data_IF_482651181614
#
_entry.id   IF_482651181614
#
_cell.length_a   1.000
_cell.length_b   1.000
_cell.length_c   1.000
_cell.angle_alpha   90.00
_cell.angle_beta   90.00
_cell.angle_gamma   90.00
#
_symmetry.space_group_name_H-M   'P 1'
#
loop_
_entity.id
_entity.type
_entity.pdbx_description
1 polymer ?
#
# COMPACT_ATOMS: atom_id res chain seq x y z
N UNK A 1 -48.34 59.77 -25.33
CA UNK A 1 -48.35 58.92 -26.61
C UNK A 1 -47.00 58.35 -26.61
N UNK A 2 -47.39 57.05 -25.71
CA UNK A 2 -46.22 56.24 -25.33
C UNK A 2 -46.18 54.93 -26.09
N UNK A 3 -45.12 54.76 -27.31
CA UNK A 3 -44.92 53.97 -28.38
C UNK A 3 -43.96 52.40 -27.28
N UNK A 4 -44.90 51.28 -27.32
CA UNK A 4 -44.88 50.42 -26.67
C UNK A 4 -43.82 49.22 -27.93
N UNK A 5 -42.85 49.36 -27.33
CA UNK A 5 -41.37 48.40 -28.54
C UNK A 5 -41.97 47.12 -28.43
N UNK A 6 -42.64 46.08 -28.86
CA UNK A 6 -42.33 44.28 -28.81
C UNK A 6 -41.19 43.70 -29.35
N UNK A 7 -40.03 43.35 -28.94
CA UNK A 7 -39.37 42.65 -29.47
C UNK A 7 -39.69 41.51 -29.52
N UNK A 8 -39.47 41.16 -30.45
CA UNK A 8 -40.32 39.60 -30.85
C UNK A 8 -38.46 38.80 -30.99
N UNK A 9 -38.44 37.98 -30.33
CA UNK A 9 -37.18 37.09 -29.79
C UNK A 9 -37.71 35.84 -31.34
N UNK A 10 -36.72 35.38 -32.13
CA UNK A 10 -37.36 33.96 -32.37
C UNK A 10 -36.64 32.91 -31.79
N UNK A 11 -37.54 32.10 -31.53
CA UNK A 11 -37.05 30.75 -30.56
C UNK A 11 -36.41 29.78 -31.93
N UNK A 12 -35.00 29.24 -31.56
CA UNK A 12 -34.65 28.01 -32.24
C UNK A 12 -35.01 26.99 -31.65
N UNK A 13 -36.30 26.48 -32.49
CA UNK A 13 -36.47 25.07 -31.94
C UNK A 13 -36.16 23.98 -33.26
N UNK A 14 -34.98 23.40 -32.69
CA UNK A 14 -34.09 22.33 -33.25
C UNK A 14 -35.06 21.17 -32.74
N UNK A 15 -36.02 20.74 -33.73
CA UNK A 15 -37.00 19.35 -33.87
C UNK A 15 -36.10 18.32 -34.10
N UNK A 16 -35.32 17.93 -33.39
CA UNK A 16 -34.41 16.76 -33.74
C UNK A 16 -35.97 15.65 -33.41
N UNK A 17 -35.84 14.38 -34.55
CA UNK A 17 -36.99 13.50 -34.95
C UNK A 17 -36.80 12.65 -33.87
N UNK A 18 -37.60 12.60 -32.60
CA UNK A 18 -37.88 11.45 -31.65
C UNK A 18 -37.71 10.23 -32.10
N UNK A 19 -36.59 9.90 -31.74
CA UNK A 19 -36.34 8.25 -32.33
C UNK A 19 -37.37 7.45 -31.15
N UNK A 20 -38.19 6.81 -32.32
CA UNK A 20 -38.95 5.55 -31.56
C UNK A 20 -38.18 4.44 -31.08
N UNK A 21 -37.59 4.11 -30.15
CA UNK A 21 -37.28 3.18 -29.70
C UNK A 21 -38.16 1.87 -29.50
N UNK A 22 -38.18 1.21 -30.78
CA UNK A 22 -39.60 -0.50 -30.31
C UNK A 22 -39.25 -1.08 -29.31
N UNK A 23 -39.64 -0.96 -28.29
CA UNK A 23 -39.66 -1.96 -26.73
C UNK A 23 -40.19 -3.50 -27.32
N UNK A 24 -40.21 -3.76 -28.47
CA UNK A 24 -40.35 -5.25 -28.59
C UNK A 24 -39.48 -5.97 -29.10
N UNK A 25 -38.34 -5.40 -29.90
CA UNK A 25 -37.11 -5.77 -30.32
C UNK A 25 -36.21 -5.99 -28.97
N UNK A 26 -36.49 -7.00 -28.30
CA UNK A 26 -35.78 -7.68 -27.21
C UNK A 26 -34.22 -8.21 -27.98
N UNK A 27 -33.09 -7.49 -28.69
CA UNK A 27 -32.22 -7.77 -28.90
C UNK A 27 -31.25 -8.80 -27.22
N UNK A 28 -30.85 -9.83 -27.82
CA UNK A 28 -30.05 -10.51 -26.47
C UNK A 28 -29.00 -9.96 -26.91
N UNK A 29 -28.77 -8.60 -25.71
CA UNK A 29 -27.25 -8.00 -25.85
C UNK A 29 -26.36 -9.62 -24.92
N UNK A 30 -25.81 -9.93 -26.04
CA UNK A 30 -24.66 -11.04 -25.31
C UNK A 30 -23.48 -10.43 -24.83
N UNK A 31 -23.56 -9.95 -23.46
CA UNK A 31 -23.14 -9.40 -23.01
C UNK A 31 -21.18 -10.34 -22.99
N UNK A 32 -20.86 -10.19 -23.48
CA UNK A 32 -19.17 -10.86 -24.09
C UNK A 32 -19.01 -11.16 -22.29
N UNK A 33 -18.80 -12.27 -22.01
CA UNK A 33 -18.19 -12.71 -20.42
C UNK A 33 -16.99 -12.00 -20.39
N UNK A 34 -16.66 -10.82 -19.82
CA UNK A 34 -15.44 -10.19 -19.66
C UNK A 34 -14.79 -10.90 -19.44
N UNK A 35 -13.62 -11.45 -20.23
CA UNK A 35 -12.62 -12.28 -19.71
C UNK A 35 -12.33 -11.93 -18.37
N UNK A 36 -12.37 -13.26 -17.46
CA UNK A 36 -12.11 -13.08 -16.46
C UNK A 36 -10.85 -12.30 -15.66
N UNK A 37 -11.07 -11.29 -15.25
CA UNK A 37 -10.92 -10.23 -15.14
C UNK A 37 -9.48 -10.61 -13.40
N UNK A 38 -8.57 -10.86 -13.32
CA UNK A 38 -7.89 -11.00 -12.00
C UNK A 38 -7.51 -9.46 -11.32
N UNK A 39 -7.93 -9.41 -10.38
CA UNK A 39 -7.59 -8.19 -9.63
C UNK A 39 -6.69 -8.28 -9.23
N UNK A 40 -5.72 -6.63 -9.14
CA UNK A 40 -4.36 -6.52 -8.18
C UNK A 40 -4.48 -5.41 -7.13
N UNK A 41 -3.96 -5.34 -6.26
CA UNK A 41 -4.02 -4.34 -5.28
C UNK A 41 -2.92 -4.84 -3.88
N UNK A 42 -1.94 -3.00 -4.63
CA UNK A 42 -0.97 -2.50 -4.08
C UNK A 42 -1.16 -1.82 -2.36
N UNK A 43 -1.33 -2.32 -1.15
CA UNK A 43 -1.82 -1.72 0.11
C UNK A 43 -1.35 -0.33 0.08
N UNK A 44 -2.38 0.38 0.19
CA UNK A 44 -2.43 1.82 0.00
C UNK A 44 -1.29 2.88 1.08
N UNK A 45 0.06 2.47 1.53
CA UNK A 45 0.84 3.08 2.13
C UNK A 45 1.18 4.58 1.62
N UNK A 46 1.21 4.46 0.85
CA UNK A 46 1.65 5.52 -0.13
C UNK A 46 0.28 6.41 -0.71
N UNK A 47 0.32 7.77 -1.20
CA UNK A 47 -0.93 8.08 -2.22
C UNK A 47 -1.58 7.27 -3.26
N UNK A 48 -2.56 6.93 -4.10
CA UNK A 48 -2.64 6.76 -5.01
C UNK A 48 -2.20 6.67 -6.54
N UNK A 49 -1.43 7.93 -6.59
CA UNK A 49 -0.59 8.48 -7.89
C UNK A 49 0.89 8.12 -7.79
N UNK A 50 1.22 7.76 -6.50
CA UNK A 50 2.36 6.96 -6.25
C UNK A 50 2.27 5.86 -6.10
N UNK A 51 1.27 4.63 -5.68
CA UNK A 51 1.04 3.53 -6.05
C UNK A 51 0.91 3.31 -7.33
N UNK A 52 0.17 3.89 -8.12
CA UNK A 52 -0.18 3.82 -9.35
C UNK A 52 1.25 3.68 -10.42
N UNK A 53 2.12 5.06 -9.76
CA UNK A 53 3.56 5.11 -11.22
C UNK A 53 4.23 3.92 -10.13
N UNK A 54 4.45 3.47 -9.56
CA UNK A 54 5.52 2.34 -8.98
C UNK A 54 4.81 1.33 -9.41
N UNK A 55 3.52 1.07 -9.61
CA UNK A 55 3.27 -0.30 -10.18
C UNK A 55 2.52 -0.68 -11.72
N UNK A 56 2.32 0.75 -12.31
CA UNK A 56 1.80 0.37 -13.80
C UNK A 56 2.55 0.08 -14.60
N UNK A 57 3.87 -0.15 -14.59
CA UNK A 57 4.73 -0.97 -15.72
C UNK A 57 4.86 -2.08 -15.63
N UNK A 58 4.75 -2.74 -14.23
CA UNK A 58 4.97 -3.94 -13.36
C UNK A 58 3.47 -4.92 -14.10
N UNK A 59 2.22 -4.20 -13.74
CA UNK A 59 1.18 -4.35 -14.09
C UNK A 59 0.90 -4.58 -15.69
N UNK A 60 1.11 -3.82 -16.90
CA UNK A 60 1.58 -3.99 -18.20
C UNK A 60 2.46 -4.92 -18.59
N UNK A 61 3.85 -5.55 -17.94
CA UNK A 61 4.76 -6.49 -18.20
C UNK A 61 3.95 -7.52 -17.68
N UNK A 62 2.82 -8.11 -16.56
CA UNK A 62 2.30 -9.01 -16.03
C UNK A 62 1.21 -9.29 -17.06
N UNK A 63 0.71 -8.52 -17.64
CA UNK A 63 -0.44 -8.65 -18.66
C UNK A 63 0.06 -9.31 -20.05
N UNK A 64 1.00 -8.77 -20.65
CA UNK A 64 1.73 -9.50 -22.02
C UNK A 64 2.21 -10.42 -21.37
N UNK A 65 3.39 -11.05 -20.21
CA UNK A 65 3.54 -12.53 -20.19
C UNK A 65 2.50 -13.51 -19.45
N UNK A 66 1.71 -12.66 -18.88
CA UNK A 66 0.83 -14.02 -18.64
C UNK A 66 -0.88 -14.50 -19.31
N UNK A 67 -0.56 -13.38 -20.29
CA UNK A 67 -2.00 -13.42 -21.11
C UNK A 67 -3.10 -12.61 -20.29
N UNK A 68 -2.85 -12.50 -18.97
CA UNK A 68 -3.88 -12.21 -18.05
C UNK A 68 -4.31 -10.81 -18.12
N UNK A 69 -6.37 -10.97 -18.02
CA UNK A 69 -6.68 -9.74 -17.70
C UNK A 69 -6.40 -9.14 -16.67
N UNK A 70 -5.38 -8.40 -15.87
CA UNK A 70 -4.87 -7.68 -14.81
C UNK A 70 -5.50 -6.08 -15.08
N UNK A 71 -6.51 -6.58 -13.65
CA UNK A 71 -7.12 -4.79 -13.12
C UNK A 71 -5.98 -4.47 -12.16
N UNK A 72 -5.24 -3.17 -11.86
CA UNK A 72 -4.90 -3.01 -10.73
C UNK A 72 -6.43 -1.88 -9.83
N UNK A 73 -6.36 -2.12 -8.57
CA UNK A 73 -7.37 -0.80 -8.53
C UNK A 73 -7.17 -0.61 -7.02
N UNK A 74 -7.43 0.25 -6.26
CA UNK A 74 -6.83 0.82 -5.68
C UNK A 74 -8.13 0.99 -3.47
N UNK A 75 -7.71 0.38 -3.05
CA UNK A 75 -7.90 0.35 -1.33
C UNK A 75 -7.42 1.79 -1.22
N UNK A 76 -8.45 2.44 -0.46
CA UNK A 76 -8.23 3.97 0.42
C UNK A 76 -7.67 3.42 1.74
N UNK A 77 -7.51 2.62 2.27
CA UNK A 77 -7.02 2.28 3.86
C UNK A 77 -6.89 0.65 3.52
N UNK A 78 -5.96 0.35 5.09
CA UNK A 78 -5.07 -0.74 4.76
C UNK A 78 -6.09 -1.72 5.40
N UNK A 79 -7.60 -1.50 6.26
CA UNK A 79 -8.55 -2.39 6.96
C UNK A 79 -8.96 -2.60 5.17
N UNK A 80 -9.61 -1.92 4.82
CA UNK A 80 -10.71 -1.76 3.12
C UNK A 80 -9.92 -2.73 2.45
N UNK A 81 -8.13 -2.71 2.03
CA UNK A 81 -7.86 -3.73 1.31
C UNK A 81 -7.78 -5.02 2.23
N UNK A 82 -7.57 -4.97 3.72
CA UNK A 82 -8.07 -6.68 3.99
C UNK A 82 -9.54 -7.03 3.58
N UNK A 83 -10.51 -6.44 4.31
CA UNK A 83 -11.56 -6.76 3.78
C UNK A 83 -11.68 -7.23 2.32
N UNK A 84 -11.42 -6.49 1.37
CA UNK A 84 -11.37 -6.65 0.17
C UNK A 84 -10.79 -8.02 -0.48
N UNK A 85 -9.53 -8.70 0.16
CA UNK A 85 -9.65 -9.64 0.18
C UNK A 85 -10.57 -11.28 0.84
N UNK A 86 -10.75 -11.06 1.63
CA UNK A 86 -12.13 -11.42 2.47
C UNK A 86 -13.38 -11.44 1.45
N UNK A 87 -13.38 -10.58 0.96
CA UNK A 87 -14.80 -10.35 -0.20
C UNK A 87 -14.53 -11.02 -1.70
N UNK A 88 -13.12 -10.90 -1.70
CA UNK A 88 -12.70 -12.07 -3.24
C UNK A 88 -13.12 -10.93 -3.89
N UNK A 89 -12.77 -9.31 -3.75
CA UNK A 89 -12.63 -8.49 -4.55
C UNK A 89 -11.20 -7.64 -5.34
N UNK A 90 -10.12 -8.50 -4.02
CA UNK A 90 -8.66 -8.41 -4.70
C UNK A 90 -8.43 -9.96 -5.15
N UNK A 91 -7.85 -10.35 -6.00
CA UNK A 91 -6.79 -11.48 -6.33
C UNK A 91 -5.72 -11.70 -5.61
N UNK A 92 -5.16 -10.72 -6.45
CA UNK A 92 -3.92 -10.66 -5.73
C UNK A 92 -3.52 -9.90 -4.70
N UNK A 93 -3.02 -9.79 -3.95
CA UNK A 93 -2.75 -8.74 -2.55
C UNK A 93 -1.03 -8.38 -3.06
N UNK A 94 -0.15 -7.27 -3.04
CA UNK A 94 0.86 -6.96 -2.72
C UNK A 94 0.67 -6.09 -1.30
N UNK A 95 1.06 -6.46 -0.33
CA UNK A 95 1.26 -5.92 1.07
C UNK A 95 2.38 -5.89 1.99
N UNK A 96 2.51 -5.38 2.87
CA UNK A 96 3.42 -5.44 4.06
C UNK A 96 3.23 -6.87 4.85
N UNK A 97 4.22 -7.54 5.76
CA UNK A 97 4.19 -8.70 5.95
C UNK A 97 2.91 -8.53 7.37
N UNK A 98 3.03 -7.70 8.13
CA UNK A 98 2.02 -7.90 9.00
C UNK A 98 0.54 -7.69 8.07
N UNK A 99 -0.04 -6.96 7.21
CA UNK A 99 -0.94 -7.08 6.63
C UNK A 99 -0.77 -8.69 6.08
N UNK A 100 -0.21 -9.49 5.18
CA UNK A 100 -0.25 -10.62 5.32
C UNK A 100 -0.87 -11.69 5.95
N UNK A 101 -0.03 -11.24 7.13
CA UNK A 101 0.17 -12.76 7.96
C UNK A 101 -1.78 -12.59 8.54
N UNK A 102 -2.21 -11.14 9.03
CA UNK A 102 -3.65 -11.27 8.60
C UNK A 102 -4.55 -11.56 8.01
N UNK A 103 -4.28 -11.43 6.98
CA UNK A 103 -5.11 -11.82 5.47
C UNK A 103 -4.91 -13.51 5.69
N UNK A 104 -3.80 -13.81 5.79
CA UNK A 104 -3.46 -15.37 5.88
C UNK A 104 -4.53 -16.02 7.04
N UNK A 105 -4.29 -15.02 8.15
CA UNK A 105 -5.23 -15.80 9.42
C UNK A 105 -6.63 -15.66 9.19
N UNK A 106 -7.48 -14.39 8.88
CA UNK A 106 -9.04 -14.59 8.69
C UNK A 106 -9.55 -15.06 7.31
N UNK A 107 -8.34 -15.03 6.27
CA UNK A 107 -8.97 -15.46 5.42
C UNK A 107 -8.60 -16.35 4.41
N UNK A 108 -7.52 -16.93 4.77
CA UNK A 108 -6.71 -17.87 4.38
C UNK A 108 -5.72 -17.47 3.00
N UNK A 109 -5.39 -16.32 2.83
CA UNK A 109 -4.73 -15.82 1.86
C UNK A 109 -3.87 -16.65 1.82
N UNK A 110 -2.40 -16.83 0.40
CA UNK A 110 -1.76 -17.59 0.63
C UNK A 110 -0.33 -17.13 0.08
N UNK A 111 0.59 -16.80 0.23
CA UNK A 111 1.84 -15.81 0.23
C UNK A 111 2.34 -16.90 -1.04
N UNK A 112 2.63 -16.22 -2.25
CA UNK A 112 3.64 -17.11 -3.32
C UNK A 112 4.82 -16.87 -3.88
N UNK A 113 5.09 -15.05 -3.49
CA UNK A 113 6.54 -14.81 -4.11
C UNK A 113 6.37 -13.22 -3.09
N UNK A 114 7.72 -12.62 -2.89
CA UNK A 114 7.92 -11.68 -1.82
C UNK A 114 9.47 -10.71 -2.74
N UNK A 115 9.39 -9.61 -2.23
CA UNK A 115 10.39 -8.60 -3.09
C UNK A 115 11.65 -8.23 -2.06
N UNK A 116 12.84 -8.58 -2.93
CA UNK A 116 14.42 -8.27 -2.48
C UNK A 116 14.39 -6.71 -2.59
N UNK A 117 14.39 -5.88 -1.71
CA UNK A 117 14.87 -4.70 -1.94
C UNK A 117 15.43 -3.74 -2.61
N UNK A 118 15.58 -2.85 -3.01
CA UNK A 118 17.06 -1.95 -4.03
C UNK A 118 18.17 -2.13 -2.75
N UNK A 119 18.24 -1.81 -2.02
CA UNK A 119 19.26 -2.24 -0.98
C UNK A 119 19.92 -3.40 -0.99
N UNK A 120 19.07 -4.46 -1.90
CA UNK A 120 20.02 -6.11 -2.07
C UNK A 120 18.87 -6.54 -0.71
N UNK A 121 18.55 -6.20 -0.50
CA UNK A 121 17.93 -7.23 1.27
C UNK A 121 16.61 -7.41 0.99
N UNK A 122 16.40 -8.65 1.10
CA UNK A 122 15.07 -9.32 1.19
C UNK A 122 14.34 -9.21 2.74
N UNK A 123 15.02 -8.40 3.14
CA UNK A 123 14.30 -7.94 4.12
C UNK A 123 14.47 -6.49 4.32
N UNK A 124 13.28 -5.89 5.46
CA UNK A 124 13.07 -4.41 5.45
C UNK A 124 13.11 -3.62 7.08
N UNK A 125 13.03 -2.75 7.42
CA UNK A 125 13.27 -2.57 8.96
C UNK A 125 12.30 -1.23 9.03
N UNK A 126 11.62 -0.92 10.25
CA UNK A 126 10.74 0.31 10.95
C UNK A 126 12.31 1.06 11.31
N UNK A 127 12.16 2.50 11.31
CA UNK A 127 12.90 3.76 11.39
C UNK A 127 12.05 4.23 12.76
N UNK A 128 12.93 4.88 13.24
CA UNK A 128 12.27 5.88 14.35
C UNK A 128 13.09 7.08 14.65
N UNK A 129 11.99 8.20 13.59
CA UNK A 129 12.57 9.67 13.44
C UNK A 129 12.00 10.60 14.83
N UNK A 130 12.84 11.50 14.60
CA UNK A 130 12.65 12.53 14.74
C UNK A 130 13.08 14.08 14.52
N UNK A 131 12.27 15.33 14.45
CA UNK A 131 13.27 16.31 14.07
C UNK A 131 14.92 16.26 14.66
N UNK A 132 15.76 17.03 13.58
CA UNK A 132 17.33 16.91 13.83
C UNK A 132 17.75 17.72 15.21
N UNK A 133 16.60 19.22 15.15
CA UNK A 133 17.16 19.60 16.08
C UNK A 133 16.92 19.93 17.73
N UNK A 134 16.08 18.24 17.76
CA UNK A 134 14.94 18.27 18.82
C UNK A 134 16.26 17.35 19.73
N UNK A 135 17.03 18.18 20.49
CA UNK A 135 17.85 17.64 21.54
C UNK A 135 17.74 17.18 22.89
N UNK A 136 16.36 17.29 23.07
CA UNK A 136 16.06 16.37 24.11
C UNK A 136 15.67 14.27 23.51
N UNK A 137 16.00 14.41 22.42
CA UNK A 137 15.38 12.77 21.97
C UNK A 137 17.30 12.78 21.34
N UNK A 138 17.59 12.00 22.34
CA UNK A 138 19.45 11.26 21.65
C UNK A 138 19.16 9.92 21.60
N UNK A 139 18.52 8.93 22.10
CA UNK A 139 18.83 7.65 22.36
C UNK A 139 17.10 7.09 22.24
N UNK A 140 16.84 5.62 21.85
CA UNK A 140 15.91 5.02 21.93
C UNK A 140 14.55 5.67 23.42
N UNK A 141 15.88 5.34 24.72
CA UNK A 141 15.27 5.81 26.17
C UNK A 141 14.58 7.21 26.20
N UNK A 142 14.82 8.40 25.49
CA UNK A 142 14.40 9.65 25.74
C UNK A 142 12.74 9.20 24.93
N UNK A 143 12.60 8.28 24.40
CA UNK A 143 11.65 8.33 23.32
C UNK A 143 10.25 8.32 24.83
N UNK A 144 10.88 7.77 25.38
CA UNK A 144 9.56 7.91 26.72
C UNK A 144 8.87 9.32 27.18
N UNK A 145 7.70 9.28 27.34
CA UNK A 145 6.76 10.58 27.58
C UNK A 145 7.51 11.09 26.27
N UNK A 146 7.16 11.18 25.39
CA UNK A 146 6.87 11.57 23.95
C UNK A 146 5.70 11.63 23.36
N UNK A 147 5.43 12.32 21.85
CA UNK A 147 4.13 12.03 21.58
C UNK A 147 4.31 11.59 20.06
N UNK A 148 4.06 9.92 20.29
CA UNK A 148 4.66 9.32 18.92
C UNK A 148 3.20 8.77 18.03
N UNK A 149 3.27 9.75 16.43
CA UNK A 149 2.77 9.42 15.40
C UNK A 149 3.27 8.28 15.04
N UNK A 150 2.19 7.13 14.53
CA UNK A 150 2.96 5.67 13.48
C UNK A 150 1.57 6.04 11.99
N UNK A 151 2.43 4.90 11.28
CA UNK A 151 1.58 5.05 10.06
C UNK A 151 0.21 4.32 10.18
N UNK A 152 -0.13 3.25 10.65
CA UNK A 152 -1.28 2.83 11.02
C UNK A 152 -1.21 1.45 11.95
N UNK A 153 -2.22 1.17 13.11
CA UNK A 153 -2.28 0.14 13.66
C UNK A 153 -2.25 -1.39 13.17
N UNK A 154 -1.64 -1.60 11.76
CA UNK A 154 -1.55 -2.50 10.82
C UNK A 154 0.08 -2.37 10.12
N UNK A 155 -0.02 -1.45 10.22
CA UNK A 155 1.29 -1.20 9.47
C UNK A 155 2.88 -2.09 9.99
N UNK A 156 3.68 -2.95 9.33
CA UNK A 156 4.67 -3.75 9.70
C UNK A 156 5.84 -2.64 10.15
N UNK A 157 6.38 -2.16 9.04
CA UNK A 157 7.50 -1.13 9.47
C UNK A 157 7.34 0.13 9.97
N UNK A 158 6.12 1.02 9.96
CA UNK A 158 5.75 1.86 10.42
C UNK A 158 5.18 1.62 12.12
N UNK A 159 4.81 0.80 12.85
CA UNK A 159 3.92 0.27 13.88
C UNK A 159 4.30 -0.58 14.78
N UNK A 160 4.23 -2.17 14.26
CA UNK A 160 4.22 -3.54 14.46
C UNK A 160 6.20 -3.45 14.56
N UNK A 161 6.60 -3.31 14.30
CA UNK A 161 8.43 -3.56 14.25
C UNK A 161 9.07 -2.67 15.21
N UNK A 162 8.58 -1.32 14.64
CA UNK A 162 9.35 -0.44 16.14
C UNK A 162 8.69 -0.23 17.40
N UNK A 163 7.59 -0.76 17.58
CA UNK A 163 6.34 -1.39 19.05
C UNK A 163 7.80 -2.45 19.40
N UNK A 164 7.79 -3.15 18.59
CA UNK A 164 8.33 -4.24 19.06
C UNK A 164 9.64 -4.44 19.68
N UNK A 165 10.75 -3.07 18.85
CA UNK A 165 11.88 -2.64 19.07
C UNK A 165 11.81 -1.92 20.23
N UNK A 166 10.75 -1.30 20.29
CA UNK A 166 10.56 -0.24 21.93
C UNK A 166 10.26 -1.25 22.99
N UNK A 167 9.43 -2.20 22.90
CA UNK A 167 9.28 -3.34 24.13
C UNK A 167 10.68 -4.29 24.11
N UNK A 168 11.40 -4.45 23.76
CA UNK A 168 12.63 -4.99 23.70
C UNK A 168 13.57 -4.26 24.08
N UNK A 169 13.68 -2.78 24.39
CA UNK A 169 14.26 -1.89 25.23
C UNK A 169 13.72 -1.13 26.76
N UNK A 170 12.44 -2.03 26.96
CA UNK A 170 12.07 -2.10 28.09
C UNK A 170 10.68 -0.65 28.15
N UNK A 171 10.62 -0.49 26.62
CA UNK A 171 9.60 0.84 26.38
C UNK A 171 8.60 0.07 26.02
N UNK A 172 7.22 0.44 26.92
CA UNK A 172 6.13 0.28 26.71
C UNK A 172 4.98 1.26 25.96
N UNK A 173 3.80 0.59 26.02
CA UNK A 173 2.75 1.44 24.70
C UNK A 173 2.62 2.81 26.12
N UNK A 174 2.62 2.49 27.29
CA UNK A 174 2.09 3.37 28.21
C UNK A 174 2.82 4.31 29.04
N UNK A 175 3.95 3.99 28.58
CA UNK A 175 5.56 5.06 28.80
C UNK A 175 5.65 6.11 27.62
N UNK A 176 4.37 6.57 26.57
CA UNK A 176 4.33 7.45 26.09
C UNK A 176 3.54 8.15 26.34
N UNK A 177 3.55 9.58 26.00
CA UNK A 177 2.40 10.76 26.09
C UNK A 177 0.99 10.09 25.39
N UNK A 178 1.64 9.90 23.96
CA UNK A 178 0.46 9.69 23.13
C UNK A 178 0.71 9.07 22.29
N UNK A 179 -0.03 7.63 21.56
CA UNK A 179 -0.02 7.20 20.52
C UNK A 179 -0.63 7.54 19.47
N UNK A 180 -0.50 8.20 18.63
CA UNK A 180 -1.74 8.81 17.13
C UNK A 180 -1.17 7.89 16.23
N UNK A 181 -1.99 7.71 15.03
CA UNK A 181 -1.84 7.28 13.57
C UNK A 181 -2.29 8.23 12.81
N UNK A 182 -1.35 8.08 11.71
CA UNK A 182 -1.41 9.05 10.60
C UNK A 182 -2.92 8.91 9.85
N UNK A 183 -3.52 9.89 9.35
CA UNK A 183 -4.93 10.00 9.31
C UNK A 183 -5.60 10.15 8.17
N UNK A 184 -6.27 9.33 7.46
CA UNK A 184 -7.17 9.85 6.51
C UNK A 184 -6.98 8.97 5.68
N UNK A 185 -7.08 8.42 4.31
CA UNK A 185 -6.78 7.42 3.68
C UNK A 185 -5.36 7.85 2.41
N UNK A 186 -4.89 6.68 2.14
CA UNK A 186 -3.35 6.94 1.81
C UNK A 186 -2.11 7.88 1.96
N UNK A 187 -0.67 7.45 1.73
CA UNK A 187 0.08 8.73 1.69
C UNK A 187 0.51 8.99 3.11
N UNK A 188 0.03 7.27 4.56
CA UNK A 188 0.17 7.30 5.58
C UNK A 188 1.73 7.67 6.11
N UNK A 189 2.58 7.36 5.12
CA UNK A 189 4.61 7.04 5.56
C UNK A 189 4.51 8.53 5.20
N UNK A 190 4.06 8.90 4.11
CA UNK A 190 4.51 10.91 4.08
C UNK A 190 3.66 11.49 5.03
N UNK A 191 2.92 11.87 5.78
CA UNK A 191 1.74 12.39 6.88
C UNK A 191 2.92 12.05 7.97
N UNK A 192 3.28 10.91 8.24
CA UNK A 192 3.82 10.96 9.36
C UNK A 192 5.19 11.37 9.58
N UNK A 193 5.75 11.55 8.43
CA UNK A 193 7.00 12.33 8.21
C UNK A 193 6.72 13.87 8.18
N UNK A 194 5.76 14.67 7.61
CA UNK A 194 5.34 15.70 7.48
C UNK A 194 5.05 16.05 9.10
N UNK A 195 4.43 15.15 9.84
CA UNK A 195 3.84 16.00 10.94
C UNK A 195 5.16 15.90 12.00
N UNK A 196 6.28 15.10 11.66
CA UNK A 196 7.05 14.93 12.50
C UNK A 196 8.33 16.32 12.16
N UNK A 197 8.16 16.33 10.51
CA UNK A 197 8.64 18.11 10.38
C UNK A 197 8.02 19.21 11.26
N UNK A 198 6.91 19.60 10.91
CA UNK A 198 6.36 20.27 11.45
C UNK A 198 6.61 20.06 12.82
N UNK A 199 6.67 19.87 13.85
CA UNK A 199 6.96 19.29 15.21
C UNK A 199 5.25 19.48 16.03
N UNK A 200 4.43 18.72 14.87
CA UNK A 200 3.32 17.94 15.91
C UNK A 200 3.02 17.03 16.59
N UNK A 201 4.63 16.13 16.51
CA UNK A 201 4.73 14.84 17.25
C UNK A 201 6.09 14.80 17.31
N UNK A 202 6.66 14.39 18.71
CA UNK A 202 8.33 14.22 18.68
C UNK A 202 8.98 13.59 18.08
N UNK A 203 8.24 12.52 17.79
CA UNK A 203 8.53 11.27 17.11
C UNK A 203 7.94 10.40 16.35
N UNK A 204 8.29 9.99 15.07
CA UNK A 204 7.51 9.34 14.23
C UNK A 204 7.89 7.90 13.49
N UNK A 205 7.27 7.22 13.34
CA UNK A 205 7.40 5.65 13.11
C UNK A 205 7.51 5.35 11.71
N UNK A 206 8.06 5.14 11.07
CA UNK A 206 8.27 4.41 9.43
C UNK A 206 8.70 3.95 8.95
N UNK A 207 8.51 3.02 7.70
CA UNK A 207 9.12 2.14 7.24
C UNK A 207 10.34 2.57 6.24
N UNK A 208 11.45 2.00 6.57
CA UNK A 208 12.81 2.13 5.68
C UNK A 208 12.92 2.46 4.44
N UNK A 209 13.65 3.82 4.09
CA UNK A 209 13.50 4.32 2.73
C UNK A 209 12.07 5.42 2.47
N UNK A 210 10.99 5.07 3.39
CA UNK A 210 9.87 6.61 3.58
C UNK A 210 10.44 7.59 3.01
N UNK A 211 11.79 8.17 3.65
CA UNK A 211 12.02 9.59 3.64
C UNK A 211 12.41 10.12 1.85
N UNK A 212 12.90 9.32 0.83
CA UNK A 212 12.76 9.81 -0.47
C UNK A 212 11.99 9.88 -0.85
N UNK A 213 10.70 9.67 0.04
CA UNK A 213 8.89 9.74 -1.12
C UNK A 213 9.34 11.15 -1.11
N UNK A 214 9.26 12.29 0.26
CA UNK A 214 9.19 13.39 0.93
C UNK A 214 10.30 14.29 0.55
N UNK A 215 11.67 13.93 -0.22
CA UNK A 215 13.45 14.55 -0.08
C UNK A 215 12.71 15.23 -1.46
N UNK A 216 11.95 15.79 -1.84
CA UNK A 216 11.26 17.00 -2.89
C UNK A 216 10.33 18.05 -2.45
N UNK A 217 9.96 17.60 -1.37
CA UNK A 217 8.65 18.56 -0.92
C UNK A 217 9.62 19.33 0.40
N UNK A 218 10.45 18.47 1.53
CA UNK A 218 11.01 18.91 2.84
C UNK A 218 12.53 18.87 2.59
N UNK A 219 13.28 19.29 3.31
CA UNK A 219 14.49 19.42 3.84
C UNK A 219 14.64 18.11 4.68
N UNK A 220 15.28 17.09 3.98
CA UNK A 220 14.77 15.64 4.78
C UNK A 220 16.10 16.10 5.90
N UNK A 221 16.81 16.73 6.18
CA UNK A 221 18.19 16.71 6.62
C UNK A 221 17.78 17.14 8.21
N UNK A 222 16.94 18.10 8.03
CA UNK A 222 16.05 18.40 9.66
C UNK A 222 15.19 17.25 10.06
N UNK A 223 15.23 15.82 9.66
CA UNK A 223 14.84 14.34 10.08
C UNK A 223 16.03 13.73 10.26
N UNK A 224 16.17 13.12 11.82
CA UNK A 224 17.18 12.24 12.02
C UNK A 224 16.44 11.11 12.41
N UNK A 225 16.69 9.92 12.53
CA UNK A 225 16.70 8.65 12.50
C UNK A 225 17.37 8.61 13.95
N UNK A 226 16.67 8.26 15.30
CA UNK A 226 16.70 8.22 16.54
C UNK A 226 17.57 6.30 16.38
N UNK A 227 16.33 5.76 16.31
CA UNK A 227 16.77 4.05 16.15
C UNK A 227 16.25 3.27 14.86
N UNK A 228 17.02 1.74 14.11
CA UNK A 228 16.41 1.45 13.19
C UNK A 228 16.02 0.26 14.24
N UNK A 229 15.13 -0.82 13.32
CA UNK A 229 14.32 -2.56 14.33
C UNK A 229 14.80 -3.24 13.74
N UNK A 230 15.02 -4.33 13.86
CA UNK A 230 15.63 -5.86 13.76
C UNK A 230 14.70 -5.73 12.03
N UNK A 231 15.42 -6.50 11.27
CA UNK A 231 15.20 -6.38 9.77
C UNK A 231 13.78 -8.33 9.91
N UNK A 232 12.99 -7.74 9.15
CA UNK A 232 11.72 -8.53 8.84
C UNK A 232 11.57 -9.09 7.33
N UNK A 233 10.96 -10.00 7.11
CA UNK A 233 10.80 -10.37 5.58
C UNK A 233 10.20 -9.34 4.81
N UNK A 234 10.68 -9.02 3.30
CA UNK A 234 10.35 -8.36 2.52
C UNK A 234 8.78 -7.99 2.40
N UNK A 235 7.86 -7.38 1.17
CA UNK A 235 6.85 -7.00 1.12
C UNK A 235 6.62 -8.08 0.05
N UNK A 236 4.98 -8.70 0.21
CA UNK A 236 4.51 -10.07 -0.14
C UNK A 236 3.93 -10.30 -0.90
N UNK A 237 3.43 -10.92 -2.35
CA UNK A 237 1.97 -11.12 -3.29
C UNK A 237 1.71 -12.25 -2.49
N UNK A 238 0.51 -12.23 -2.38
CA UNK A 238 -0.70 -13.35 -1.90
C UNK A 238 -1.78 -13.13 -2.87
N UNK A 239 -1.97 -14.76 -2.79
CA UNK A 239 -3.61 -14.58 -3.39
C UNK A 239 -4.50 -15.05 -2.70
N UNK A 240 -5.60 -14.84 -2.57
CA UNK A 240 -6.61 -14.85 -2.36
C UNK A 240 -6.89 -16.28 -2.21
N UNK A 241 -7.94 -16.79 -0.89
CA UNK A 241 -8.06 -18.05 -1.21
C UNK A 241 -9.13 -18.87 -2.17
N UNK A 242 -8.88 -19.67 -2.68
CA UNK A 242 -9.54 -20.31 -4.03
C UNK A 242 -9.03 -19.53 -5.04
N UNK A 243 -8.37 -19.20 -5.52
CA UNK A 243 -7.77 -18.35 -6.66
C UNK A 243 -7.45 -19.16 -7.65
N UNK A 244 -7.56 -19.81 -8.79
CA UNK A 244 -7.23 -20.72 -9.25
C UNK A 244 -5.87 -21.13 -9.93
N UNK A 245 -5.03 -21.72 -8.88
CA UNK A 245 -3.71 -22.17 -9.14
C UNK A 245 -2.84 -21.84 -10.36
N UNK A 246 -3.63 -21.96 -11.52
CA UNK A 246 -2.94 -21.58 -12.96
C UNK A 246 -2.87 -20.78 -13.10
N UNK A 247 -3.45 -19.22 -12.79
CA UNK A 247 -3.56 -17.82 -12.41
C UNK A 247 -2.47 -17.57 -11.61
N UNK A 248 -2.51 -18.31 -10.25
CA UNK A 248 -1.22 -17.72 -9.34
C UNK A 248 0.41 -18.37 -9.81
N UNK A 249 0.67 -19.23 -10.44
CA UNK A 249 1.93 -19.86 -10.81
C UNK A 249 2.50 -19.25 -11.74
N UNK A 250 1.13 -18.87 -13.25
CA UNK A 250 1.25 -17.36 -14.51
C UNK A 250 2.10 -16.53 -13.67
N UNK A 251 0.99 -16.06 -12.60
CA UNK A 251 1.71 -14.74 -12.39
C UNK A 251 3.11 -14.92 -11.45
N UNK A 252 3.44 -15.60 -11.07
CA UNK A 252 4.65 -15.80 -10.11
C UNK A 252 5.95 -16.11 -11.03
N UNK A 253 5.89 -17.07 -11.66
CA UNK A 253 7.03 -17.22 -12.96
C UNK A 253 7.21 -16.13 -13.55
N UNK A 254 6.04 -15.06 -14.25
CA UNK A 254 6.67 -13.86 -14.49
C UNK A 254 7.03 -13.05 -13.75
N UNK A 255 6.66 -12.81 -11.92
CA UNK A 255 6.94 -11.79 -11.49
C UNK A 255 9.10 -12.50 -11.42
N UNK A 256 8.98 -13.49 -11.08
CA UNK A 256 10.12 -14.62 -10.90
C UNK A 256 10.97 -14.53 -11.97
N UNK A 257 10.47 -14.34 -13.39
CA UNK A 257 11.73 -14.05 -14.95
C UNK A 257 12.54 -12.44 -14.57
N UNK A 258 11.53 -11.23 -13.78
CA UNK A 258 12.15 -10.23 -14.06
C UNK A 258 13.72 -9.93 -13.80
N UNK A 259 14.20 -9.60 -14.44
CA UNK A 259 15.72 -9.98 -14.25
C UNK A 259 16.66 -8.47 -14.03
N UNK A 260 17.15 -8.02 -12.95
CA UNK A 260 17.75 -6.52 -12.98
C UNK A 260 18.96 -6.08 -13.94
N UNK A 261 19.66 -7.42 -14.61
CA UNK A 261 20.59 -6.97 -15.43
C UNK A 261 20.05 -6.80 -17.16
N UNK A 262 18.46 -6.97 -17.37
CA UNK A 262 17.69 -6.83 -18.72
C UNK A 262 17.40 -5.16 -18.11
N UNK A 263 17.86 -4.52 -19.42
CA UNK A 263 17.42 -2.89 -19.00
C UNK A 263 16.24 -2.37 -19.29
N UNK A 264 15.09 -3.73 -19.68
CA UNK A 264 13.56 -3.25 -19.83
C UNK A 264 12.88 -3.77 -18.19
N UNK A 265 13.34 -4.95 -17.77
CA UNK A 265 12.96 -5.55 -16.66
C UNK A 265 13.57 -4.93 -15.63
N UNK A 266 15.26 -4.12 -15.43
CA UNK A 266 15.39 -2.90 -14.52
C UNK A 266 14.28 -2.15 -14.40
N UNK A 267 13.81 -1.25 -15.45
CA UNK A 267 13.12 -0.04 -15.67
C UNK A 267 11.53 -0.48 -14.71
N UNK A 268 10.96 -1.74 -14.61
CA UNK A 268 9.95 -1.89 -14.28
C UNK A 268 10.19 -2.08 -12.46
N UNK A 269 11.00 -2.39 -12.34
CA UNK A 269 11.82 -3.30 -10.69
C UNK A 269 12.31 -2.05 -10.44
N UNK A 270 12.82 -1.02 -10.98
CA UNK A 270 13.43 0.27 -10.20
C UNK A 270 11.73 1.26 -9.92
N UNK A 271 10.74 1.26 -10.92
CA UNK A 271 9.68 2.02 -10.41
C UNK A 271 8.98 1.49 -9.72
N UNK A 272 8.92 0.07 -9.53
CA UNK A 272 8.26 -0.91 -8.27
C UNK A 272 8.77 -0.36 -6.99
N UNK A 273 10.16 0.21 -7.17
CA UNK A 273 11.05 0.02 -5.54
C UNK A 273 11.57 -0.98 -4.70
N UNK A 274 11.98 -1.93 -6.05
CA UNK A 274 12.33 -3.44 -5.33
C UNK A 274 13.38 -3.91 -6.85
N UNK A 275 14.45 -4.43 -6.58
CA UNK A 275 15.36 -5.16 -7.21
C UNK A 275 14.96 -6.61 -8.00
N UNK A 276 14.51 -7.17 -6.87
CA UNK A 276 14.00 -8.56 -7.66
C UNK A 276 12.80 -9.29 -6.93
N UNK A 277 11.78 -10.64 -7.58
CA UNK A 277 10.76 -11.22 -6.70
C UNK A 277 11.55 -12.59 -6.66
N UNK A 278 11.29 -13.19 -5.41
CA UNK A 278 11.49 -14.53 -5.11
C UNK A 278 10.44 -15.06 -4.35
N UNK A 279 10.76 -16.85 -4.92
CA UNK A 279 9.64 -17.37 -4.13
C UNK A 279 9.61 -17.09 -2.14
N UNK A 280 8.22 -17.53 -2.23
CA UNK A 280 8.07 -17.09 -1.21
C UNK A 280 6.70 -17.94 -0.45
N UNK A 281 6.61 -18.56 1.09
CA UNK A 281 6.00 -19.60 1.20
C UNK A 281 5.22 -18.78 2.51
N UNK A 282 4.12 -19.55 3.29
CA UNK A 282 3.37 -18.92 5.11
C UNK A 282 4.57 -18.78 5.90
N UNK A 283 5.48 -19.60 6.01
CA UNK A 283 6.25 -20.38 6.77
C UNK A 283 7.74 -18.95 7.23
N UNK A 284 7.97 -18.61 5.69
CA UNK A 284 8.88 -17.29 5.81
C UNK A 284 8.25 -15.91 6.93
N UNK A 285 7.10 -15.99 7.18
CA UNK A 285 6.74 -14.67 8.08
C UNK A 285 5.75 -15.54 9.42
N UNK A 286 6.83 -16.14 10.12
CA UNK A 286 6.38 -16.78 11.23
C UNK A 286 7.13 -15.80 11.92
N UNK A 287 8.75 -15.03 12.13
CA UNK A 287 8.54 -14.47 12.53
C UNK A 287 7.72 -13.41 12.87
N UNK A 288 7.06 -12.62 11.75
CA UNK A 288 5.93 -11.71 12.26
C UNK A 288 5.13 -11.82 12.77
N UNK A 289 4.64 -13.53 13.03
CA UNK A 289 3.25 -13.80 13.60
C UNK A 289 4.16 -14.06 14.91
N UNK A 290 5.41 -14.45 15.58
CA UNK A 290 6.10 -14.44 17.08
C UNK A 290 5.78 -13.34 17.40
N UNK A 291 6.22 -11.87 16.63
CA UNK A 291 6.44 -10.96 17.12
C UNK A 291 5.21 -10.00 17.32
N UNK A 292 3.96 -10.27 16.51
CA UNK A 292 2.33 -9.97 17.10
C UNK A 292 1.81 -10.41 18.37
N UNK A 293 2.47 -11.42 18.70
CA UNK A 293 2.02 -12.32 19.83
C UNK A 293 2.68 -11.75 20.92
N UNK A 294 3.99 -11.53 20.75
CA UNK A 294 5.19 -11.10 21.64
C UNK A 294 4.64 -9.74 22.91
N UNK A 295 3.91 -8.88 21.28
CA UNK A 295 3.52 -7.37 21.68
C UNK A 295 2.45 -7.41 21.69
N UNK A 296 1.47 -8.49 22.50
CA UNK A 296 0.05 -8.68 22.72
C UNK A 296 -0.89 -8.05 21.45
N UNK A 297 -0.71 -7.81 20.05
CA UNK A 297 -1.31 -7.92 19.05
C UNK A 297 -2.78 -8.75 18.50
N UNK A 298 -3.78 -8.17 18.27
CA UNK A 298 -4.20 -9.43 18.12
C UNK A 298 -4.36 -9.45 15.92
N UNK A 299 -4.03 -10.98 15.89
CA UNK A 299 -4.57 -11.16 14.38
C UNK A 299 -5.76 -11.26 13.84
N UNK A 300 -6.90 -11.56 14.81
CA UNK A 300 -8.82 -11.24 14.19
C UNK A 300 -9.30 -9.54 14.13
N UNK A 301 -8.54 -8.70 15.13
CA UNK A 301 -8.83 -7.06 14.83
C UNK A 301 -8.56 -6.32 13.37
#
# INVERSE_FOLDING_TARGET
MVFLLFLLLPGCGNDEPAIKVDLSKKEQVTVKKEADVVTYAYLPQYSHTVSYTRHHSLIQYLRKETGLNIKQIFPDTFDQHMKMVGQKKIDISYSNPFIYVKIAHRYAAKAFARTVEVVGKDKFRGQIICRDDNMAIQTLRDCRQKRWIAVDSTSAGGYLYPLGHFIDHGITQTDFKEIAFAPGPGGKQEKVILSVYAGEYDIGTIREGSLNVVSGKIDINQIRIVSRTDPYPGWVYAARKNLDKKIVEKVKQALEKLDFNNKHHREILESANFIKVIASGDSDFDTVRQLTARVGMSLDE
#
